data_IF_624622671479
#
_entry.id   IF_624622671479
#
_cell.length_a   1.000
_cell.length_b   1.000
_cell.length_c   1.000
_cell.angle_alpha   90.00
_cell.angle_beta   90.00
_cell.angle_gamma   90.00
#
_symmetry.space_group_name_H-M   'P 1'
#
loop_
_entity.id
_entity.type
_entity.pdbx_description
1 polymer ?
#
# COMPACT_ATOMS: atom_id res chain seq x y z
N UNK A 1 -19.82 14.58 -21.21
CA UNK A 1 -19.75 13.52 -19.63
C UNK A 1 -18.47 14.53 -18.60
N UNK A 2 -19.64 14.82 -17.91
CA UNK A 2 -19.17 15.79 -16.25
C UNK A 2 -17.91 15.01 -15.99
N UNK A 3 -17.23 15.73 -15.95
CA UNK A 3 -15.47 15.48 -15.58
C UNK A 3 -15.46 14.71 -13.92
N UNK A 4 -16.77 15.20 -13.13
CA UNK A 4 -16.91 13.98 -12.14
C UNK A 4 -17.74 12.46 -12.43
N UNK A 5 -17.67 12.11 -13.45
CA UNK A 5 -18.47 10.86 -14.12
C UNK A 5 -17.77 9.77 -14.18
N UNK A 6 -15.76 9.91 -13.89
CA UNK A 6 -15.39 9.07 -13.79
C UNK A 6 -15.05 8.16 -12.19
N UNK A 7 -15.66 8.92 -11.41
CA UNK A 7 -15.96 8.80 -10.04
C UNK A 7 -16.36 7.39 -9.91
N UNK A 8 -17.81 7.16 -10.63
CA UNK A 8 -18.84 6.49 -10.80
C UNK A 8 -18.20 5.33 -11.98
N UNK A 9 -17.20 5.36 -12.24
CA UNK A 9 -16.39 3.76 -12.83
C UNK A 9 -15.51 3.31 -12.38
N UNK A 10 -14.34 4.00 -11.74
CA UNK A 10 -13.28 3.75 -10.76
C UNK A 10 -13.51 3.27 -9.59
N UNK A 11 -15.12 3.80 -9.01
CA UNK A 11 -15.44 3.26 -7.40
C UNK A 11 -16.71 2.36 -7.41
N UNK A 12 -16.31 1.40 -6.39
CA UNK A 12 -17.43 0.58 -5.99
C UNK A 12 -18.93 1.68 -5.93
N UNK A 13 -20.09 0.83 -6.03
CA UNK A 13 -21.08 1.85 -6.02
C UNK A 13 -21.73 1.82 -4.52
N UNK A 14 -21.41 1.30 -3.40
CA UNK A 14 -21.72 1.51 -2.39
C UNK A 14 -20.69 1.36 -1.64
N UNK A 15 -20.91 1.75 0.07
CA UNK A 15 -19.31 2.24 0.91
C UNK A 15 -18.94 3.72 1.34
N UNK A 16 -18.21 3.61 1.77
CA UNK A 16 -17.72 4.40 2.85
C UNK A 16 -16.52 4.89 1.95
N UNK A 17 -16.50 6.70 1.28
CA UNK A 17 -14.83 6.65 0.44
C UNK A 17 -14.24 8.06 0.96
N UNK A 18 -13.11 8.18 0.87
CA UNK A 18 -12.09 8.81 1.66
C UNK A 18 -12.23 10.48 0.52
N UNK A 19 -12.72 11.41 1.00
CA UNK A 19 -12.07 12.76 0.18
C UNK A 19 -10.91 13.64 1.39
N UNK A 20 -10.03 14.12 0.35
CA UNK A 20 -8.97 14.83 1.29
C UNK A 20 -8.51 15.83 0.41
N UNK A 21 -8.80 17.39 1.66
CA UNK A 21 -8.59 18.52 0.98
C UNK A 21 -6.84 18.84 1.55
N UNK A 22 -6.20 18.91 0.30
CA UNK A 22 -4.77 19.64 1.05
C UNK A 22 -4.03 21.01 0.85
N UNK A 23 -3.71 21.81 1.12
CA UNK A 23 -3.16 23.04 0.86
C UNK A 23 -1.51 23.18 1.04
N UNK A 24 -1.00 22.23 1.81
CA UNK A 24 0.36 21.78 2.56
C UNK A 24 0.58 20.59 2.96
N UNK A 25 2.06 20.20 3.10
CA UNK A 25 1.97 18.79 3.96
C UNK A 25 1.98 18.66 5.65
N UNK A 26 0.88 20.38 6.31
CA UNK A 26 0.52 20.67 7.91
C UNK A 26 -0.95 20.67 7.72
N UNK A 27 -1.47 21.25 6.48
CA UNK A 27 -2.68 21.42 6.68
C UNK A 27 -3.85 20.43 5.69
N UNK A 28 -3.99 19.15 6.40
CA UNK A 28 -4.83 18.26 5.66
C UNK A 28 -6.21 17.70 6.18
N UNK A 29 -6.78 18.04 5.56
CA UNK A 29 -8.18 17.75 6.00
C UNK A 29 -8.97 16.47 5.30
N UNK A 30 -9.30 15.19 6.25
CA UNK A 30 -9.73 13.71 5.49
C UNK A 30 -11.10 14.16 5.89
N UNK A 31 -12.18 12.98 4.94
CA UNK A 31 -13.58 13.06 5.55
C UNK A 31 -13.30 11.41 4.86
N UNK A 32 -14.72 10.51 5.44
CA UNK A 32 -14.93 9.60 4.73
C UNK A 32 -16.59 9.95 5.19
N UNK A 33 -17.00 10.00 3.56
CA UNK A 33 -18.40 10.02 3.27
C UNK A 33 -19.18 8.38 2.83
N UNK A 34 -20.27 8.54 3.17
CA UNK A 34 -21.27 7.04 2.51
C UNK A 34 -21.65 7.46 0.94
N UNK A 35 -21.83 8.68 1.29
CA UNK A 35 -22.43 8.84 -0.38
C UNK A 35 -22.02 9.80 -1.51
N UNK A 36 -21.94 9.15 -2.89
CA UNK A 36 -21.47 10.33 -3.93
C UNK A 36 -21.48 11.42 -3.71
N UNK A 37 -22.85 12.24 -3.18
CA UNK A 37 -23.53 13.39 -2.96
C UNK A 37 -22.60 14.35 -2.43
N UNK A 38 -22.32 13.49 -0.88
CA UNK A 38 -21.54 14.13 0.11
C UNK A 38 -19.98 14.46 -0.25
N UNK A 39 -19.56 13.32 -1.23
CA UNK A 39 -18.53 13.22 -1.80
C UNK A 39 -17.97 14.84 -2.63
N UNK A 40 -19.30 14.97 -3.72
CA UNK A 40 -19.05 15.70 -4.33
C UNK A 40 -19.25 17.15 -3.95
N UNK A 41 -19.80 17.13 -2.89
CA UNK A 41 -20.12 18.40 -2.09
C UNK A 41 -19.17 18.94 -1.65
N UNK A 42 -18.43 17.68 -0.91
CA UNK A 42 -17.32 18.07 -0.08
C UNK A 42 -16.07 18.60 -0.89
N UNK A 43 -15.73 17.78 -2.09
CA UNK A 43 -14.80 18.40 -3.11
C UNK A 43 -15.17 19.69 -3.61
N UNK A 44 -16.06 19.87 -4.14
CA UNK A 44 -16.61 21.36 -3.86
C UNK A 44 -16.33 22.56 -3.02
N UNK A 45 -16.30 22.11 -2.06
CA UNK A 45 -16.25 23.28 -0.30
C UNK A 45 -14.82 23.29 -0.52
N UNK A 46 -14.04 22.16 -0.52
CA UNK A 46 -12.70 22.18 -0.62
C UNK A 46 -11.96 23.10 -2.22
N UNK A 47 -12.41 23.10 -3.08
CA UNK A 47 -11.81 23.97 -4.43
C UNK A 47 -12.32 25.06 -3.76
N UNK A 48 -13.17 25.59 -3.02
CA UNK A 48 -13.72 27.22 -2.83
C UNK A 48 -12.37 27.12 -1.80
N UNK A 49 -12.15 26.54 -0.84
CA UNK A 49 -11.41 26.66 -0.10
C UNK A 49 -9.38 26.81 -0.43
N UNK A 50 -9.83 26.98 -1.91
CA UNK A 50 -8.05 26.75 -2.55
C UNK A 50 -7.77 25.34 -2.07
N UNK A 51 -7.92 23.97 -2.15
CA UNK A 51 -7.31 23.17 -1.73
C UNK A 51 -7.01 22.33 -2.84
N UNK A 52 -6.56 21.14 -3.09
CA UNK A 52 -5.62 20.35 -3.73
C UNK A 52 -6.80 19.42 -3.70
N UNK A 53 -7.60 18.69 -4.07
CA UNK A 53 -8.53 17.63 -3.55
C UNK A 53 -8.30 16.36 -4.25
N UNK A 54 -8.31 15.30 -3.20
CA UNK A 54 -8.05 14.09 -3.67
C UNK A 54 -9.23 13.21 -2.88
N UNK A 55 -9.65 12.18 -3.92
CA UNK A 55 -10.13 11.29 -3.10
C UNK A 55 -9.86 9.82 -3.42
N UNK A 56 -10.02 8.90 -2.18
CA UNK A 56 -9.43 7.42 -1.78
C UNK A 56 -10.25 6.62 -3.39
N UNK A 57 -9.60 5.66 -3.93
CA UNK A 57 -9.80 4.88 -4.93
C UNK A 57 -10.29 3.55 -4.03
N UNK A 58 -10.77 3.45 -3.12
CA UNK A 58 -11.29 2.11 -2.56
C UNK A 58 -12.51 2.64 -2.05
N UNK A 59 -13.47 1.60 -1.39
CA UNK A 59 -14.42 1.60 -0.62
C UNK A 59 -13.74 1.21 0.78
N UNK A 60 -14.10 1.71 2.25
CA UNK A 60 -13.71 1.12 2.97
C UNK A 60 -15.13 0.46 4.29
N UNK A 61 -14.79 -0.50 5.12
CA UNK A 61 -15.44 -1.16 5.80
C UNK A 61 -16.26 0.16 6.65
N UNK A 62 -15.80 0.76 7.23
CA UNK A 62 -16.09 1.84 8.31
C UNK A 62 -15.62 3.62 7.53
N UNK A 63 -16.35 4.32 8.18
CA UNK A 63 -16.27 5.90 8.58
C UNK A 63 -14.82 6.19 9.21
N UNK A 64 -14.61 5.65 9.46
CA UNK A 64 -13.18 5.85 10.69
C UNK A 64 -12.07 6.25 10.02
N UNK A 65 -11.87 5.80 9.43
CA UNK A 65 -10.26 5.87 9.11
C UNK A 65 -9.93 5.53 7.13
N UNK A 66 -8.64 5.76 6.86
CA UNK A 66 -8.16 5.65 5.34
C UNK A 66 -7.13 5.23 5.85
N UNK A 67 -7.37 3.28 6.08
CA UNK A 67 -6.02 2.60 6.38
C UNK A 67 -6.35 1.12 5.38
N UNK A 68 -5.32 0.70 4.95
CA UNK A 68 -5.19 -0.74 3.98
C UNK A 68 -6.18 -1.53 4.72
N UNK A 69 -6.02 -1.71 6.21
CA UNK A 69 -7.16 -2.64 6.93
C UNK A 69 -8.80 -2.16 7.05
N UNK A 70 -8.95 -1.48 6.74
CA UNK A 70 -9.92 -1.04 6.36
C UNK A 70 -10.99 -0.48 5.22
N UNK A 71 -9.71 -1.20 4.10
CA UNK A 71 -10.57 -1.18 2.77
C UNK A 71 -11.21 -2.72 2.60
N UNK A 72 -12.46 -2.42 2.07
CA UNK A 72 -13.27 -3.47 1.43
C UNK A 72 -13.03 -3.91 0.17
N UNK A 73 -13.28 -3.02 -0.82
CA UNK A 73 -13.29 -3.32 -2.45
C UNK A 73 -12.48 -2.45 -3.04
N UNK A 74 -12.27 -2.09 -4.00
CA UNK A 74 -11.75 -1.70 -5.23
C UNK A 74 -12.01 -2.29 -6.62
N UNK A 75 -12.09 -0.62 -7.75
CA UNK A 75 -13.06 -1.08 -8.93
C UNK A 75 -12.02 -0.70 -10.26
N UNK A 76 -10.42 -0.23 -9.57
CA UNK A 76 -9.89 -0.10 -10.62
C UNK A 76 -8.17 -0.44 -10.79
N UNK A 77 -7.40 -0.42 -11.63
CA UNK A 77 -6.01 -0.57 -11.31
C UNK A 77 -5.67 0.90 -11.68
N UNK A 78 -4.84 1.52 -11.13
CA UNK A 78 -3.89 2.68 -11.61
C UNK A 78 -2.73 2.80 -12.05
N UNK A 79 -2.31 4.31 -12.44
CA UNK A 79 -0.50 4.21 -12.11
C UNK A 79 -0.59 6.26 -11.89
N UNK A 80 0.22 6.26 -11.32
CA UNK A 80 0.52 7.89 -11.50
C UNK A 80 1.67 8.52 -12.01
N UNK A 81 2.09 9.07 -13.08
CA UNK A 81 3.15 9.65 -13.86
C UNK A 81 3.16 10.50 -14.01
N UNK A 82 4.22 11.29 -12.78
CA UNK A 82 4.54 12.54 -12.32
C UNK A 82 5.51 13.18 -13.69
N UNK A 83 4.98 14.12 -14.50
CA UNK A 83 5.37 15.31 -15.61
C UNK A 83 6.44 16.17 -15.05
N UNK A 84 7.08 16.75 -15.89
CA UNK A 84 7.88 18.33 -15.47
C UNK A 84 9.17 18.30 -15.62
N UNK A 85 9.92 19.35 -15.75
CA UNK A 85 11.62 19.11 -15.66
C UNK A 85 12.19 18.57 -14.43
N UNK A 86 11.84 18.63 -13.24
CA UNK A 86 12.20 18.40 -12.13
C UNK A 86 12.17 16.97 -12.00
N UNK A 87 11.59 16.27 -12.40
CA UNK A 87 10.58 14.84 -12.93
C UNK A 87 11.76 14.20 -13.71
N UNK A 88 12.78 14.46 -14.53
CA UNK A 88 13.73 14.13 -15.42
C UNK A 88 15.35 14.22 -14.05
N UNK A 89 14.97 14.56 -13.13
CA UNK A 89 16.11 14.06 -12.35
C UNK A 89 16.77 12.29 -12.16
N UNK A 90 18.08 12.15 -11.99
CA UNK A 90 17.70 10.95 -11.52
C UNK A 90 18.04 10.23 -10.15
N UNK A 91 17.28 9.52 -10.15
CA UNK A 91 17.32 8.72 -8.63
C UNK A 91 18.33 8.34 -7.88
N UNK A 92 19.13 8.51 -7.00
CA UNK A 92 20.75 8.54 -7.32
C UNK A 92 20.76 6.68 -6.68
N UNK A 93 19.87 5.91 -6.38
CA UNK A 93 19.82 4.99 -5.80
C UNK A 93 19.53 3.58 -7.44
N UNK A 94 18.81 4.23 -7.96
CA UNK A 94 18.26 3.45 -9.38
C UNK A 94 19.12 4.15 -10.76
N UNK A 95 19.53 5.38 -10.92
CA UNK A 95 20.25 5.96 -11.82
C UNK A 95 18.63 6.23 -12.76
N UNK A 96 17.38 5.92 -12.78
CA UNK A 96 16.35 6.18 -13.75
C UNK A 96 15.64 7.73 -13.27
N UNK A 97 15.24 8.41 -14.02
CA UNK A 97 14.38 9.73 -13.91
C UNK A 97 13.19 9.08 -13.04
N UNK A 98 12.28 10.40 -12.31
CA UNK A 98 11.40 10.47 -11.26
C UNK A 98 10.12 10.05 -12.14
N UNK A 99 10.41 10.47 -13.41
CA UNK A 99 8.88 11.15 -14.44
C UNK A 99 9.21 11.55 -15.70
N UNK A 100 8.80 11.93 -16.52
CA UNK A 100 8.76 12.75 -17.70
C UNK A 100 8.69 14.24 -17.86
N UNK A 101 9.79 14.63 -18.69
CA UNK A 101 9.79 16.69 -19.60
C UNK A 101 8.38 17.26 -19.42
N UNK A 102 7.30 16.27 -19.70
CA UNK A 102 6.14 16.92 -19.88
C UNK A 102 5.45 15.63 -20.23
N UNK A 103 4.14 16.05 -19.96
CA UNK A 103 2.85 15.19 -19.84
C UNK A 103 2.82 13.88 -21.82
N UNK A 104 2.80 14.57 -22.95
CA UNK A 104 3.44 14.08 -23.96
C UNK A 104 4.08 13.27 -24.07
N UNK A 105 5.01 13.66 -23.69
CA UNK A 105 6.10 12.82 -23.41
C UNK A 105 5.87 10.97 -22.53
N UNK A 106 5.32 11.72 -21.32
CA UNK A 106 4.77 10.61 -20.58
C UNK A 106 3.60 9.89 -21.06
N UNK A 107 2.51 10.42 -21.72
CA UNK A 107 1.73 10.26 -22.67
C UNK A 107 2.29 8.68 -23.62
N UNK A 108 3.23 9.16 -24.54
CA UNK A 108 3.77 8.20 -25.25
C UNK A 108 4.03 7.21 -25.07
N UNK A 109 5.26 7.09 -23.77
CA UNK A 109 5.52 6.31 -23.26
C UNK A 109 5.07 5.24 -22.76
N UNK A 110 3.68 5.75 -22.28
CA UNK A 110 2.28 4.93 -21.41
C UNK A 110 1.93 3.93 -22.67
N UNK A 111 1.48 4.73 -23.30
CA UNK A 111 1.02 4.13 -24.81
C UNK A 111 1.96 3.42 -25.42
N UNK A 112 3.18 3.25 -25.38
CA UNK A 112 4.00 2.55 -25.77
C UNK A 112 4.22 1.36 -24.67
N UNK A 113 4.17 1.23 -23.67
CA UNK A 113 3.79 0.36 -22.44
C UNK A 113 2.65 -0.49 -22.78
N UNK A 114 1.53 0.13 -23.01
CA UNK A 114 0.72 -0.59 -23.19
C UNK A 114 0.20 -1.69 -24.47
N UNK A 115 0.85 -0.98 -25.24
CA UNK A 115 1.27 -1.86 -26.91
C UNK A 115 1.78 -2.76 -26.59
N UNK A 116 3.23 -2.77 -25.81
CA UNK A 116 4.30 -3.90 -25.65
C UNK A 116 3.44 -4.98 -24.78
N UNK A 117 3.12 -4.42 -23.62
CA UNK A 117 2.35 -5.34 -22.54
C UNK A 117 0.73 -6.40 -23.22
N UNK A 118 -0.09 -4.82 -24.32
CA UNK A 118 -0.88 -5.77 -24.07
C UNK A 118 -2.14 -5.57 -23.62
N UNK A 119 -1.95 -4.16 -22.69
CA UNK A 119 -3.01 -3.43 -21.80
C UNK A 119 -3.88 -3.06 -22.72
N UNK A 120 -5.27 -3.01 -22.17
CA UNK A 120 -6.46 -2.50 -23.20
C UNK A 120 -6.09 -0.71 -22.92
N UNK A 121 -6.65 0.24 -23.93
CA UNK A 121 -6.91 1.66 -23.71
C UNK A 121 -7.13 1.81 -22.09
N UNK A 122 -6.44 2.50 -21.25
CA UNK A 122 -6.68 3.21 -20.42
C UNK A 122 -7.21 4.48 -20.20
N UNK A 123 -7.94 4.63 -19.08
CA UNK A 123 -8.70 6.65 -19.08
C UNK A 123 -7.35 6.87 -18.53
N UNK A 124 -7.61 8.44 -19.11
CA UNK A 124 -6.06 8.97 -18.69
C UNK A 124 -6.89 10.66 -18.44
N UNK A 125 -6.53 10.89 -17.07
CA UNK A 125 -6.51 12.23 -16.59
C UNK A 125 -5.36 13.14 -16.22
N UNK A 126 -5.33 14.44 -16.70
CA UNK A 126 -4.64 15.28 -16.54
C UNK A 126 -4.32 16.07 -15.44
N UNK A 127 -3.51 15.42 -14.22
CA UNK A 127 -3.42 15.40 -12.67
C UNK A 127 -2.76 17.32 -12.33
N UNK A 128 -2.84 18.12 -13.49
CA UNK A 128 -2.22 19.39 -13.66
C UNK A 128 -0.45 19.16 -14.07
N UNK A 129 0.30 18.27 -13.02
CA UNK A 129 2.02 18.00 -13.16
C UNK A 129 2.26 16.78 -13.59
N UNK A 130 0.85 16.06 -14.50
CA UNK A 130 1.28 14.42 -14.57
C UNK A 130 0.02 14.04 -15.20
N UNK A 131 -0.04 12.56 -15.10
CA UNK A 131 -1.02 11.76 -15.82
C UNK A 131 -1.29 10.70 -14.48
N UNK A 132 -3.05 10.69 -14.35
CA UNK A 132 -3.51 9.64 -13.95
C UNK A 132 -3.58 8.86 -14.48
N UNK A 133 -3.27 7.41 -14.23
CA UNK A 133 -4.21 6.48 -15.33
C UNK A 133 -4.86 5.37 -14.78
N UNK A 134 -6.15 4.98 -15.53
CA UNK A 134 -7.27 4.18 -14.62
C UNK A 134 -7.45 3.24 -15.44
N UNK A 135 -7.20 1.82 -15.27
CA UNK A 135 -8.22 0.60 -16.34
C UNK A 135 -9.24 0.23 -15.25
N UNK A 136 -10.36 1.24 -15.41
CA UNK A 136 -12.01 0.61 -14.76
C UNK A 136 -12.36 -1.11 -14.68
N UNK A 137 -12.31 -1.46 -13.56
CA UNK A 137 -13.33 -3.00 -14.10
C UNK A 137 -14.63 -3.10 -14.24
N UNK A 138 -15.39 -3.96 -14.44
CA UNK A 138 -16.59 -3.90 -14.57
C UNK A 138 -17.41 -4.54 -13.05
N UNK A 139 -16.09 -5.12 -12.45
CA UNK A 139 -16.96 -5.10 -11.23
C UNK A 139 -15.91 -5.27 -10.22
N UNK A 140 -16.16 -5.33 -8.34
CA UNK A 140 -15.41 -4.99 -7.65
C UNK A 140 -14.65 -5.87 -7.67
N UNK A 141 -13.33 -5.86 -6.30
CA UNK A 141 -12.57 -7.29 -6.62
C UNK A 141 -12.08 -7.23 -4.83
N UNK A 142 -11.60 -7.66 -4.38
CA UNK A 142 -11.28 -7.50 -2.86
C UNK A 142 -9.61 -6.91 -2.98
N UNK A 143 -9.60 -6.21 -1.60
CA UNK A 143 -7.66 -6.42 -1.62
C UNK A 143 -7.03 -7.53 -2.09
N UNK A 144 -7.23 -8.48 -1.59
CA UNK A 144 -6.10 -9.54 -1.80
C UNK A 144 -6.41 -10.24 -3.26
N UNK A 145 -7.50 -9.87 -4.17
CA UNK A 145 -7.21 -10.08 -5.53
C UNK A 145 -6.66 -9.28 -5.98
N UNK A 146 -6.72 -7.70 -6.05
CA UNK A 146 -6.43 -6.31 -6.25
C UNK A 146 -4.63 -6.41 -5.99
N UNK A 147 -4.02 -6.95 -5.13
CA UNK A 147 -2.66 -6.37 -4.33
C UNK A 147 -2.01 -7.47 -5.45
N UNK A 148 -2.14 -8.86 -5.71
CA UNK A 148 -1.17 -9.69 -6.74
C UNK A 148 -0.92 -8.98 -7.94
N UNK A 149 -2.09 -8.48 -8.62
CA UNK A 149 -2.23 -8.09 -10.17
C UNK A 149 -1.10 -6.73 -9.95
N UNK A 150 -1.88 -5.95 -9.06
CA UNK A 150 -1.21 -4.45 -8.99
C UNK A 150 0.36 -4.67 -9.00
N UNK A 151 1.22 -4.97 -7.77
CA UNK A 151 2.50 -5.43 -8.17
C UNK A 151 3.06 -6.04 -9.42
N UNK A 152 2.01 -6.80 -9.94
CA UNK A 152 2.46 -7.62 -11.46
C UNK A 152 2.47 -6.36 -11.95
N UNK A 153 1.44 -5.31 -12.16
CA UNK A 153 1.19 -4.01 -13.24
C UNK A 153 2.99 -3.13 -12.74
N UNK A 154 3.47 -3.32 -11.20
CA UNK A 154 4.44 -2.56 -10.87
C UNK A 154 5.76 -2.79 -11.58
N UNK A 155 5.96 -4.40 -11.51
CA UNK A 155 7.41 -4.99 -12.26
C UNK A 155 7.26 -4.52 -14.12
N UNK A 156 5.94 -4.59 -14.23
CA UNK A 156 6.18 -4.25 -15.94
C UNK A 156 6.59 -2.92 -15.87
N UNK A 157 6.31 -2.13 -15.33
CA UNK A 157 6.29 -0.96 -15.12
C UNK A 157 7.87 -0.57 -15.29
N UNK A 158 8.69 -1.35 -14.02
CA UNK A 158 10.07 -1.55 -13.79
C UNK A 158 10.76 -2.33 -15.06
N UNK A 159 10.10 -3.39 -15.55
CA UNK A 159 10.96 -4.07 -16.69
C UNK A 159 10.94 -3.23 -17.81
N UNK A 160 10.03 -2.25 -17.81
CA UNK A 160 9.70 -1.83 -19.59
C UNK A 160 9.98 -0.43 -19.10
N UNK A 161 10.82 0.03 -18.06
CA UNK A 161 11.12 1.86 -18.07
C UNK A 161 9.87 2.70 -18.05
N UNK A 162 8.91 2.39 -17.81
CA UNK A 162 7.74 3.19 -17.58
C UNK A 162 8.27 3.95 -16.19
N UNK A 163 7.97 4.92 -16.22
CA UNK A 163 8.76 5.86 -15.43
C UNK A 163 7.01 6.23 -14.20
N UNK A 164 7.36 5.82 -13.19
CA UNK A 164 5.77 5.81 -12.23
C UNK A 164 6.31 6.19 -11.03
N UNK A 165 5.20 6.71 -10.32
CA UNK A 165 5.61 6.95 -8.54
C UNK A 165 4.99 5.50 -7.97
N UNK A 166 6.23 4.98 -7.86
CA UNK A 166 6.08 3.74 -6.84
C UNK A 166 5.39 3.49 -5.51
N UNK A 167 5.07 4.28 -5.24
CA UNK A 167 4.17 4.52 -4.02
C UNK A 167 2.48 4.14 -4.53
N UNK A 168 2.30 4.44 -5.64
CA UNK A 168 0.63 3.92 -5.93
C UNK A 168 0.37 2.50 -5.98
N UNK A 169 1.12 1.71 -5.56
CA UNK A 169 0.29 -0.10 -6.20
C UNK A 169 -0.32 -0.04 -4.22
N UNK A 170 -0.79 0.79 -3.82
CA UNK A 170 -1.35 0.30 -2.53
C UNK A 170 -2.56 0.35 -2.28
N UNK A 171 -3.31 -0.27 -1.75
CA UNK A 171 -5.63 -0.34 -1.92
C UNK A 171 -5.70 1.08 -1.20
N UNK A 172 -5.31 1.77 -0.25
CA UNK A 172 -6.01 2.91 0.17
C UNK A 172 -4.89 4.27 -0.28
N UNK A 173 -4.75 4.00 -1.52
CA UNK A 173 -4.30 5.23 -2.66
C UNK A 173 -5.21 6.30 -2.77
N UNK A 174 -4.94 7.58 -3.05
CA UNK A 174 -5.75 8.84 -3.30
C UNK A 174 -5.23 9.47 -4.50
N UNK A 175 -5.86 9.76 -5.62
CA UNK A 175 -5.76 10.73 -6.66
C UNK A 175 -6.26 11.96 -7.08
N UNK A 176 -6.12 12.70 -7.62
CA UNK A 176 -6.75 14.22 -7.74
C UNK A 176 -8.35 13.97 -8.13
N UNK A 177 -9.31 14.18 -7.82
CA UNK A 177 -10.32 14.05 -8.53
C UNK A 177 -10.49 15.11 -9.77
N UNK A 178 -10.91 14.59 -10.69
CA UNK A 178 -11.06 15.39 -12.00
C UNK A 178 -12.29 16.55 -11.94
N UNK A 179 -12.55 17.63 -12.52
CA UNK A 179 -13.19 18.94 -12.38
C UNK A 179 -12.79 19.86 -11.31
N UNK A 180 -11.84 19.18 -10.55
CA UNK A 180 -11.19 20.09 -9.67
C UNK A 180 -9.66 20.99 -9.90
N UNK A 181 -9.06 21.96 -8.89
CA UNK A 181 -7.38 22.59 -9.92
C UNK A 181 -6.56 21.90 -8.71
N UNK A 182 -5.64 21.72 -9.36
CA UNK A 182 -3.94 21.60 -8.99
C UNK A 182 -3.26 23.11 -8.33
N UNK A 183 -3.47 23.63 -7.39
CA UNK A 183 -3.33 24.86 -6.66
C UNK A 183 -1.68 24.56 -6.55
N UNK A 184 -1.06 23.75 -6.65
CA UNK A 184 0.89 23.76 -7.00
C UNK A 184 0.99 24.89 -7.80
N UNK A 185 0.05 25.44 -8.69
CA UNK A 185 0.32 25.86 -9.97
C UNK A 185 -0.14 27.89 -9.74
N UNK A 186 0.49 28.19 -10.29
CA UNK A 186 -0.22 29.41 -10.42
C UNK A 186 -0.13 30.54 -11.93
N UNK A 187 -0.87 30.29 -12.57
CA UNK A 187 -2.41 30.20 -12.50
C UNK A 187 -2.57 28.72 -11.83
N UNK A 188 -3.76 28.09 -11.51
CA UNK A 188 -4.09 26.97 -10.91
C UNK A 188 -4.71 26.55 -12.01
N UNK A 189 -3.89 24.74 -11.94
CA UNK A 189 -4.06 23.62 -13.44
C UNK A 189 -5.51 23.18 -13.21
N UNK A 190 -6.54 22.95 -13.87
CA UNK A 190 -7.54 22.42 -13.89
C UNK A 190 -7.54 21.03 -13.96
N UNK A 191 -7.78 19.95 -13.57
CA UNK A 191 -7.69 18.21 -13.18
C UNK A 191 -9.01 18.04 -14.07
N UNK A 192 -8.09 17.30 -15.45
CA UNK A 192 -9.42 16.92 -16.54
C UNK A 192 -9.35 15.51 -17.03
N UNK A 193 -10.53 14.82 -17.39
CA UNK A 193 -10.47 13.90 -18.25
C UNK A 193 -9.61 14.03 -19.66
N UNK A 194 -8.55 13.80 -19.99
CA UNK A 194 -8.17 13.33 -21.14
C UNK A 194 -8.55 12.61 -22.43
N UNK A 195 -8.81 11.52 -21.83
CA UNK A 195 -9.23 10.21 -22.23
C UNK A 195 -10.07 9.26 -21.55
N UNK A 196 -11.21 8.78 -21.98
CA UNK A 196 -11.74 7.49 -21.59
C UNK A 196 -11.70 6.23 -22.41
N UNK A 197 -12.30 5.23 -21.30
CA UNK A 197 -12.09 4.18 -21.70
C UNK A 197 -13.08 3.22 -21.13
N UNK A 198 -13.53 1.90 -21.90
CA UNK A 198 -14.67 1.44 -21.36
C UNK A 198 -14.07 0.65 -19.90
N UNK A 199 -14.76 0.33 -18.70
CA UNK A 199 -14.12 -0.86 -18.02
C UNK A 199 -13.86 -2.26 -18.83
N UNK A 200 -13.07 -3.08 -17.50
CA UNK A 200 -12.23 -4.20 -18.29
C UNK A 200 -12.62 -4.81 -17.68
N UNK A 201 -12.92 -6.27 -18.01
CA UNK A 201 -13.01 -7.45 -16.55
C UNK A 201 -11.90 -7.79 -16.22
N UNK A 202 -11.52 -7.58 -14.82
CA UNK A 202 -10.88 -8.66 -13.87
C UNK A 202 -10.05 -9.27 -14.37
N UNK A 203 -10.60 -10.68 -14.87
CA UNK A 203 -10.03 -11.56 -15.28
C UNK A 203 -9.34 -11.70 -16.62
N UNK A 204 -9.24 -10.29 -17.71
CA UNK A 204 -8.74 -10.18 -18.48
C UNK A 204 -7.08 -9.42 -18.34
N UNK A 205 -7.44 -8.66 -17.42
CA UNK A 205 -6.49 -7.76 -16.82
C UNK A 205 -5.32 -8.84 -16.38
N UNK A 206 -5.86 -9.76 -15.06
CA UNK A 206 -5.14 -10.58 -14.76
C UNK A 206 -4.73 -11.68 -15.68
N UNK A 207 -5.17 -12.05 -16.64
CA UNK A 207 -4.57 -12.85 -17.81
C UNK A 207 -3.65 -12.03 -18.58
N UNK A 208 -4.08 -10.73 -19.09
CA UNK A 208 -2.80 -10.20 -20.19
C UNK A 208 -1.34 -9.43 -19.32
N UNK A 209 -1.82 -9.19 -17.82
CA UNK A 209 -0.65 -9.11 -16.97
C UNK A 209 0.36 -10.33 -16.61
N UNK A 210 -0.16 -11.46 -16.87
CA UNK A 210 0.49 -12.86 -16.56
C UNK A 210 0.49 -13.05 -15.04
N UNK A 211 -0.57 -13.04 -14.27
CA UNK A 211 -0.57 -13.65 -13.04
C UNK A 211 -0.80 -14.76 -12.69
N UNK A 212 0.18 -15.52 -12.32
CA UNK A 212 0.31 -16.78 -11.97
C UNK A 212 -0.65 -17.31 -10.61
N UNK A 213 -1.16 -18.64 -10.49
CA UNK A 213 -2.32 -18.49 -9.50
C UNK A 213 -0.98 -18.87 -8.15
N UNK A 214 -0.23 -18.73 -8.15
CA UNK A 214 1.22 -18.70 -7.11
C UNK A 214 1.41 -17.36 -6.22
N UNK A 215 0.67 -16.17 -7.30
CA UNK A 215 0.87 -14.97 -6.82
C UNK A 215 -0.74 -14.33 -6.22
N UNK A 216 -1.60 -15.22 -6.11
CA UNK A 216 -2.50 -15.09 -5.29
C UNK A 216 -2.71 -15.30 -4.25
N UNK A 217 -2.79 -14.70 -3.24
CA UNK A 217 -3.41 -15.22 -1.92
C UNK A 217 -4.56 -16.26 -1.99
N UNK A 218 -4.77 -17.24 -2.36
CA UNK A 218 -6.40 -18.05 -2.21
C UNK A 218 -7.01 -17.89 -0.85
N UNK A 219 -8.43 -16.91 -1.07
CA UNK A 219 -9.34 -17.24 -0.12
C UNK A 219 -9.19 -18.44 0.83
N UNK A 220 -9.13 -18.03 2.00
CA UNK A 220 -9.03 -19.01 3.04
C UNK A 220 -10.08 -20.18 2.72
N UNK A 221 -10.72 -20.11 2.10
CA UNK A 221 -12.43 -21.05 1.95
C UNK A 221 -11.71 -22.22 0.74
N UNK A 222 -11.14 -22.00 0.01
CA UNK A 222 -11.07 -22.85 -1.15
C UNK A 222 -9.28 -23.94 -1.14
N UNK A 223 -8.90 -24.27 -0.44
CA UNK A 223 -8.07 -25.27 -0.01
C UNK A 223 -8.40 -26.61 0.52
N UNK A 224 -8.52 -27.64 -0.76
CA UNK A 224 -8.81 -28.81 -0.50
C UNK A 224 -7.79 -29.84 0.89
N UNK A 225 -8.18 -30.49 0.96
CA UNK A 225 -8.03 -31.58 2.65
C UNK A 225 -6.53 -32.11 2.36
N UNK A 226 -5.99 -31.89 1.23
CA UNK A 226 -4.74 -32.31 0.83
C UNK A 226 -3.85 -31.04 0.98
N UNK A 227 -4.52 -29.93 0.59
CA UNK A 227 -3.56 -28.82 0.81
C UNK A 227 -3.11 -28.43 2.49
N UNK A 228 -4.54 -28.07 3.14
CA UNK A 228 -4.50 -28.16 4.54
C UNK A 228 -3.76 -29.08 5.63
N UNK A 229 -3.16 -29.93 4.69
CA UNK A 229 -2.06 -31.01 5.30
C UNK A 229 -0.65 -29.98 5.22
N UNK A 230 -0.81 -29.93 4.23
CA UNK A 230 1.10 -29.34 3.83
C UNK A 230 1.18 -28.03 3.77
N UNK A 231 0.18 -27.42 4.12
CA UNK A 231 0.31 -26.05 4.98
C UNK A 231 -0.61 -26.27 5.85
N UNK A 232 0.02 -26.61 7.09
CA UNK A 232 -0.06 -26.01 8.11
C UNK A 232 0.25 -24.84 8.41
N UNK A 233 -0.50 -23.48 8.41
CA UNK A 233 -0.29 -22.12 8.63
C UNK A 233 0.07 -22.46 10.11
N UNK A 234 1.43 -22.39 10.65
CA UNK A 234 1.79 -21.54 11.41
C UNK A 234 1.95 -20.10 11.66
N UNK A 235 0.50 -19.92 11.97
CA UNK A 235 0.21 -18.59 12.56
C UNK A 235 1.00 -18.33 13.86
N UNK A 236 1.76 -17.41 13.52
CA UNK A 236 2.49 -16.97 14.78
C UNK A 236 2.19 -15.93 15.48
N UNK A 237 1.59 -15.59 16.50
CA UNK A 237 0.91 -14.56 17.65
C UNK A 237 2.53 -13.88 18.08
N UNK A 238 2.45 -12.29 17.95
CA UNK A 238 3.19 -11.43 18.73
C UNK A 238 3.48 -11.87 19.86
N UNK A 239 1.89 -11.49 20.30
CA UNK A 239 1.64 -11.43 21.95
C UNK A 239 2.51 -13.10 22.71
N UNK A 240 2.34 -13.82 21.74
CA UNK A 240 2.98 -15.32 22.53
C UNK A 240 4.64 -15.12 22.61
N UNK A 241 4.94 -14.47 21.83
CA UNK A 241 6.48 -14.44 21.51
C UNK A 241 6.84 -13.65 22.42
N UNK A 242 6.20 -12.60 22.82
CA UNK A 242 6.38 -11.71 24.17
C UNK A 242 6.05 -11.79 25.29
N UNK A 243 4.92 -12.52 25.69
CA UNK A 243 5.11 -13.83 26.80
C UNK A 243 6.14 -14.49 27.07
N UNK A 244 6.85 -15.38 25.92
CA UNK A 244 7.43 -16.06 25.88
C UNK A 244 9.17 -15.60 26.35
N UNK A 245 9.06 -14.10 26.24
CA UNK A 245 10.45 -13.73 26.41
C UNK A 245 10.50 -13.02 27.44
N UNK A 246 9.16 -12.39 28.22
CA UNK A 246 9.44 -12.16 29.60
C UNK A 246 9.63 -13.54 30.36
N UNK A 247 9.05 -14.28 29.93
CA UNK A 247 9.28 -15.91 30.78
C UNK A 247 10.79 -16.67 30.71
N UNK A 248 11.69 -15.74 29.78
CA UNK A 248 13.16 -16.33 29.22
C UNK A 248 13.17 -17.55 28.51
N UNK A 249 12.37 -18.06 28.03
CA UNK A 249 11.78 -18.61 26.90
C UNK A 249 11.45 -18.40 25.57
N UNK A 250 12.18 -17.22 25.03
CA UNK A 250 11.61 -16.33 24.03
C UNK A 250 12.58 -15.37 23.22
N UNK A 251 12.97 -14.54 22.74
CA UNK A 251 13.06 -13.45 22.15
C UNK A 251 14.11 -12.63 23.25
N UNK A 252 15.25 -12.50 23.78
CA UNK A 252 15.77 -11.71 25.13
C UNK A 252 15.62 -10.24 23.84
N UNK A 253 16.20 -10.25 22.30
CA UNK A 253 16.51 -8.76 21.33
C UNK A 253 14.94 -8.07 21.39
N UNK A 254 13.69 -8.82 21.19
CA UNK A 254 12.33 -8.27 20.77
C UNK A 254 11.64 -7.52 22.44
N UNK A 255 12.45 -8.71 23.34
CA UNK A 255 12.37 -7.66 24.86
C UNK A 255 12.76 -6.57 25.06
N UNK A 256 14.23 -6.74 24.77
CA UNK A 256 15.01 -5.64 25.39
C UNK A 256 14.08 -4.26 24.23
N UNK A 257 14.08 -4.33 23.03
CA UNK A 257 13.54 -3.43 22.30
C UNK A 257 11.82 -3.39 22.61
N UNK A 258 11.28 -3.91 23.65
CA UNK A 258 10.11 -3.25 23.93
C UNK A 258 10.55 -2.87 25.34
N UNK A 259 10.67 -3.45 26.03
CA UNK A 259 11.44 -2.59 27.69
C UNK A 259 11.90 -1.07 26.87
N UNK A 260 12.81 -1.19 25.98
CA UNK A 260 13.62 0.26 26.00
C UNK A 260 12.98 1.29 24.81
N UNK A 261 11.97 1.25 24.32
CA UNK A 261 11.10 2.09 23.08
C UNK A 261 11.89 3.16 23.53
N UNK A 262 12.03 4.09 23.98
CA UNK A 262 12.28 5.50 24.08
C UNK A 262 13.70 5.39 23.83
N UNK A 263 14.55 5.12 24.05
CA UNK A 263 15.88 5.07 23.66
C UNK A 263 16.07 4.38 22.52
N UNK A 264 15.52 3.39 21.71
CA UNK A 264 15.46 2.06 20.55
C UNK A 264 16.34 3.29 19.44
N UNK A 265 17.11 2.62 18.69
CA UNK A 265 17.43 2.95 17.68
C UNK A 265 17.17 2.76 16.71
N UNK A 266 17.18 3.47 15.02
CA UNK A 266 16.32 2.87 14.29
C UNK A 266 16.64 1.38 13.91
N UNK A 267 17.83 0.35 13.50
CA UNK A 267 17.76 -0.75 13.05
C UNK A 267 16.79 -1.81 14.43
N UNK A 268 17.25 -1.19 15.27
CA UNK A 268 16.62 -2.58 16.28
C UNK A 268 14.97 -2.08 16.41
N UNK A 269 14.42 -1.35 16.09
CA UNK A 269 12.79 -0.56 16.08
C UNK A 269 12.32 -1.80 14.48
N UNK A 270 12.89 -1.35 13.45
CA UNK A 270 12.82 -2.00 12.10
C UNK A 270 12.65 -3.31 12.32
N UNK A 271 13.94 -3.75 12.90
CA UNK A 271 14.06 -5.46 13.68
C UNK A 271 12.56 -5.71 14.21
N UNK A 272 12.09 -5.17 14.87
CA UNK A 272 11.62 -5.79 15.70
C UNK A 272 9.85 -5.66 15.27
N UNK A 273 9.60 -4.19 14.69
CA UNK A 273 8.67 -3.91 13.51
C UNK A 273 8.49 -5.39 12.31
N UNK A 274 9.32 -5.76 11.79
CA UNK A 274 9.60 -7.01 10.73
C UNK A 274 8.71 -7.65 11.44
N UNK A 275 9.30 -8.27 12.60
CA UNK A 275 8.51 -9.77 12.95
C UNK A 275 7.45 -9.10 13.44
N UNK A 276 6.71 -8.04 14.08
CA UNK A 276 5.40 -7.61 14.39
C UNK A 276 4.29 -7.59 12.90
N UNK A 277 5.09 -7.51 11.63
CA UNK A 277 4.32 -7.00 10.51
C UNK A 277 3.70 -8.59 9.77
N UNK A 278 3.90 -9.29 10.59
CA UNK A 278 3.79 -10.63 9.97
C UNK A 278 3.52 -11.48 10.98
N UNK A 279 3.44 -11.36 12.28
CA UNK A 279 1.92 -11.91 13.20
C UNK A 279 0.71 -11.61 12.62
N UNK A 280 -0.35 -12.50 13.42
CA UNK A 280 -1.51 -12.37 13.02
C UNK A 280 -2.31 -11.18 13.77
N UNK A 281 -1.72 -10.88 14.83
CA UNK A 281 -1.91 -9.89 16.35
C UNK A 281 -0.96 -8.74 15.57
N UNK A 282 -0.96 -8.34 14.42
CA UNK A 282 -0.26 -7.58 13.71
C UNK A 282 0.01 -5.80 13.92
N UNK A 283 -1.75 -5.46 14.27
CA UNK A 283 -2.03 -3.94 14.42
C UNK A 283 -1.08 -3.66 15.80
N UNK A 284 -1.96 -4.59 16.67
CA UNK A 284 -1.82 -4.49 18.20
C UNK A 284 -0.09 -4.46 18.48
N UNK A 285 0.92 -5.21 17.51
CA UNK A 285 1.91 -5.87 17.60
C UNK A 285 3.05 -4.82 17.01
N UNK A 286 2.36 -3.91 16.47
CA UNK A 286 3.02 -2.55 15.97
C UNK A 286 2.60 -1.63 16.81
N UNK A 287 1.51 -1.27 17.40
CA UNK A 287 1.18 -0.58 18.62
C UNK A 287 2.40 -0.73 19.72
N UNK A 288 2.14 -1.73 19.94
CA UNK A 288 2.89 -2.17 21.31
C UNK A 288 4.49 -2.08 21.44
N UNK A 289 5.06 -2.45 20.02
CA UNK A 289 6.77 -2.30 19.95
C UNK A 289 6.98 -0.76 19.76
N UNK A 290 5.94 0.13 19.57
CA UNK A 290 5.88 1.37 19.37
C UNK A 290 5.47 2.93 19.81
N UNK A 291 4.61 2.44 20.78
CA UNK A 291 3.74 3.22 21.84
C UNK A 291 4.64 4.63 22.84
N UNK A 292 6.12 4.14 23.02
CA UNK A 292 6.62 5.49 24.01
C UNK A 292 8.18 5.62 22.90
N UNK A 293 8.14 5.25 21.94
CA UNK A 293 9.27 5.92 21.02
C UNK A 293 9.14 6.98 20.36
N UNK A 294 9.88 7.47 20.41
CA UNK A 294 10.31 9.39 20.20
C UNK A 294 9.57 9.43 18.80
N UNK A 295 10.00 8.77 17.46
CA UNK A 295 8.77 9.12 16.41
C UNK A 295 8.25 8.31 16.25
N UNK A 296 7.51 7.94 16.96
CA UNK A 296 6.25 7.21 16.90
C UNK A 296 4.94 8.31 16.58
N UNK A 297 4.25 7.56 15.25
CA UNK A 297 2.68 7.61 15.08
C UNK A 297 2.78 6.63 14.30
N UNK A 298 1.39 5.68 14.38
CA UNK A 298 0.91 4.96 13.58
C UNK A 298 1.23 4.44 12.15
N UNK A 299 0.93 5.44 11.69
CA UNK A 299 1.19 5.81 10.04
C UNK A 299 2.78 5.75 9.86
N UNK A 300 3.78 6.00 10.74
CA UNK A 300 5.30 6.02 10.58
C UNK A 300 5.61 4.60 10.83
N UNK A 301 5.08 4.17 12.07
CA UNK A 301 5.26 2.68 12.44
C UNK A 301 4.69 1.65 11.36
N UNK A 302 3.45 1.82 11.12
CA UNK A 302 2.98 0.83 10.60
C UNK A 302 3.71 0.64 8.61
N UNK A 303 3.80 2.15 8.65
CA UNK A 303 4.83 1.80 7.02
C UNK A 303 5.88 1.67 7.30
N UNK A 304 7.03 1.63 8.30
CA UNK A 304 7.94 1.02 8.33
C UNK A 304 8.02 -0.30 8.45
N UNK A 305 7.33 -0.71 9.63
CA UNK A 305 6.77 -2.19 9.23
C UNK A 305 6.40 -3.26 7.72
N UNK A 306 5.84 -2.60 7.51
CA UNK A 306 5.48 -3.23 5.71
C UNK A 306 6.19 -2.86 4.59
N UNK A 307 7.60 -2.27 5.05
CA UNK A 307 8.59 -1.91 4.25
C UNK A 307 9.51 -2.94 4.61
N UNK A 308 9.68 -3.80 5.57
CA UNK A 308 10.37 -4.81 5.91
C UNK A 308 10.42 -6.23 5.29
N UNK A 309 9.28 -6.03 4.32
CA UNK A 309 9.37 -7.21 3.38
C UNK A 309 9.24 -8.31 3.72
N UNK A 310 9.91 -8.86 5.25
CA UNK A 310 9.86 -10.26 5.69
C UNK A 310 10.85 -10.09 7.04
N UNK A 311 10.00 -11.12 8.22
CA UNK A 311 10.66 -11.21 9.51
C UNK A 311 11.97 -10.82 9.62
N UNK A 312 12.97 -10.44 9.96
CA UNK A 312 13.94 -10.25 10.33
C UNK A 312 14.47 -11.50 10.78
N UNK A 313 15.43 -11.66 10.29
CA UNK A 313 16.49 -13.42 10.75
C UNK A 313 17.23 -12.82 12.33
N UNK A 314 17.46 -14.05 12.85
CA UNK A 314 18.32 -14.07 14.26
C UNK A 314 19.44 -13.17 13.95
N UNK A 315 20.42 -13.67 12.76
CA UNK A 315 21.46 -12.95 12.09
C UNK A 315 21.43 -11.46 12.07
N UNK A 316 20.15 -10.78 11.76
CA UNK A 316 20.19 -9.32 11.64
C UNK A 316 19.76 -8.65 13.10
N UNK A 317 19.12 -9.24 13.84
CA UNK A 317 18.90 -9.11 15.14
C UNK A 317 20.26 -8.29 15.70
N UNK A 318 21.44 -9.58 15.80
CA UNK A 318 21.97 -10.14 16.34
C UNK A 318 23.68 -8.71 15.64
N UNK A 319 23.43 -8.69 14.43
CA UNK A 319 24.27 -7.46 13.66
C UNK A 319 23.80 -6.24 14.32
N UNK A 320 22.76 -5.57 14.41
CA UNK A 320 22.26 -4.76 14.91
C UNK A 320 22.31 -4.22 16.11
N UNK A 321 22.34 -5.60 17.07
CA UNK A 321 22.58 -5.41 18.82
C UNK A 321 24.02 -6.47 18.86
N UNK A 322 24.60 -6.36 18.85
CA UNK A 322 26.17 -7.21 19.17
C UNK A 322 26.02 -8.23 20.38
N UNK A 323 26.34 -9.36 20.67
CA UNK A 323 26.10 -10.03 22.09
C UNK A 323 24.56 -9.99 22.63
N UNK A 324 23.27 -9.31 22.22
CA UNK A 324 21.87 -9.77 22.54
C UNK A 324 21.80 -10.92 22.28
N UNK A 325 22.25 -12.11 21.23
CA UNK A 325 21.74 -13.00 21.63
C UNK A 325 22.93 -13.99 22.46
N UNK A 326 23.29 -13.55 23.17
CA UNK A 326 24.77 -14.34 24.02
C UNK A 326 22.92 -15.44 25.13
N UNK A 327 23.50 -16.25 25.13
CA UNK A 327 22.92 -17.28 26.04
C UNK A 327 21.29 -17.53 25.74
N UNK A 328 20.94 -17.13 24.55
CA UNK A 328 19.82 -17.59 24.08
C UNK A 328 19.47 -19.18 23.56
N UNK A 329 18.56 -19.78 24.50
CA UNK A 329 18.23 -21.06 24.22
C UNK A 329 17.67 -21.43 22.67
N UNK A 330 17.34 -20.75 21.90
CA UNK A 330 16.97 -20.80 20.51
C UNK A 330 18.12 -20.51 19.65
N UNK A 331 19.22 -20.63 20.03
CA UNK A 331 20.27 -20.34 19.33
C UNK A 331 20.44 -21.66 17.90
N UNK A 332 20.86 -21.45 17.33
CA UNK A 332 21.11 -21.92 16.35
C UNK A 332 19.71 -23.27 15.99
N UNK A 333 18.59 -22.98 16.47
CA UNK A 333 17.41 -23.98 16.72
C UNK A 333 16.19 -23.14 15.37
N UNK A 334 15.96 -21.76 15.93
CA UNK A 334 15.27 -21.28 14.81
C UNK A 334 16.11 -20.21 13.94
N UNK A 335 15.49 -19.76 12.84
CA UNK A 335 16.15 -18.79 12.44
C UNK A 335 15.57 -17.25 12.22
N UNK A 336 14.25 -17.32 13.08
CA UNK A 336 13.95 -16.11 13.09
C UNK A 336 13.05 -15.94 14.58
N UNK A 337 13.21 -14.74 15.24
CA UNK A 337 11.80 -14.80 16.48
C UNK A 337 10.52 -15.22 16.10
N UNK A 338 9.89 -14.57 14.91
CA UNK A 338 8.21 -15.02 14.53
C UNK A 338 8.04 -16.83 14.94
N UNK A 339 9.35 -17.54 14.88
CA UNK A 339 8.78 -19.27 14.79
C UNK A 339 9.01 -19.08 16.21
N UNK A 340 8.86 -18.08 17.05
CA UNK A 340 8.61 -18.90 18.47
C UNK A 340 7.13 -18.37 18.77
N UNK A 341 6.32 -17.78 18.14
CA UNK A 341 5.19 -17.92 18.01
C UNK A 341 4.23 -18.49 17.45
N UNK A 342 4.66 -19.73 16.84
CA UNK A 342 4.07 -20.59 16.12
C UNK A 342 3.27 -21.19 17.32
N UNK A 343 2.28 -21.65 16.46
CA UNK A 343 0.90 -22.33 17.29
C UNK A 343 1.37 -23.99 16.47
N UNK A 344 2.01 -24.65 17.20
CA UNK A 344 1.32 -26.04 17.32
C UNK A 344 -0.60 -26.33 16.77
N UNK A 345 -0.64 -26.78 16.33
CA UNK A 345 -2.36 -27.53 16.39
C UNK A 345 -1.59 -28.96 16.98
N UNK A 346 -2.04 -29.21 18.03
CA UNK A 346 -2.08 -30.10 18.29
C UNK A 346 -3.58 -30.76 17.85
N UNK A 347 -3.20 -31.91 16.96
CA UNK A 347 -4.33 -33.05 16.44
C UNK A 347 -5.09 -33.35 17.88
N UNK A 348 -6.04 -33.13 18.09
CA UNK A 348 -7.08 -33.85 19.12
C UNK A 348 -7.84 -34.70 18.20
#
# INVERSE_FOLDING_TARGET
>A
MDDFDLLTTVHPEQGWFAVLGIKNKTDVKQRLVATREELDTLALRFVKEKRNVFFGLAKYITGDNRTQLNVHGLKAFWLDIDCGPAKTTLDAKTGKPFGYIDQATGGEALKSFCTLVGLPKPTIINSGRGLHVYWALTEEVSPDQWQPVANRLRQLCVTHDLYVDGSVFETARVLRVPGTYNFKDDPPTQVEVMSNASPVEYTTLYSILGVTEKQIPTSRHDLTEVNKSLFQDTISKFNKIMIRSAEGDGCAQLLDCFLNQDTLVEPRWFDALSVANKCEDRESAIIKMSDNHPDYSFESADAKAHNAGGPHSCGTFERNNPGGCEGCPHQGKVTGPIQLGNEIAHAT
#
